data_IF_761445253324
#
_entry.id   IF_761445253324
#
_cell.length_a   1.000
_cell.length_b   1.000
_cell.length_c   1.000
_cell.angle_alpha   90.00
_cell.angle_beta   90.00
_cell.angle_gamma   90.00
#
_symmetry.space_group_name_H-M   'P 1'
#
loop_
_entity.id
_entity.type
_entity.pdbx_description
1 polymer ?
#
# COMPACT_ATOMS: atom_id res chain seq x y z
N UNK A 1 -42.26 15.58 85.95
CA UNK A 1 -43.21 15.52 85.08
C UNK A 1 -43.47 16.66 84.08
N UNK A 2 -42.57 18.05 84.02
CA UNK A 2 -42.13 18.48 82.41
C UNK A 2 -40.93 18.03 81.92
N UNK A 3 -40.05 17.86 82.79
CA UNK A 3 -38.42 17.75 82.80
C UNK A 3 -38.28 16.74 81.86
N UNK A 4 -38.61 15.70 82.17
CA UNK A 4 -38.77 14.48 81.72
C UNK A 4 -39.68 14.46 80.61
N UNK A 5 -40.54 14.36 80.30
CA UNK A 5 -40.97 15.39 78.76
C UNK A 5 -39.98 15.71 77.95
N UNK A 6 -39.60 16.68 78.30
CA UNK A 6 -38.68 17.28 77.39
C UNK A 6 -37.07 16.46 77.40
N UNK A 7 -37.07 16.26 78.09
CA UNK A 7 -35.69 14.97 77.86
C UNK A 7 -36.03 13.75 77.15
N UNK A 8 -37.39 13.71 77.38
CA UNK A 8 -37.99 12.63 76.08
C UNK A 8 -37.79 12.52 74.75
N UNK A 9 -38.78 14.07 74.58
CA UNK A 9 -38.80 14.53 73.13
C UNK A 9 -37.32 14.90 72.06
N UNK A 10 -36.26 15.65 73.21
CA UNK A 10 -35.18 15.99 72.78
C UNK A 10 -33.84 14.37 72.37
N UNK A 11 -34.08 13.61 73.27
CA UNK A 11 -33.53 12.42 72.68
C UNK A 11 -34.22 11.81 71.66
N UNK A 12 -35.75 11.42 71.22
CA UNK A 12 -36.02 11.26 70.26
C UNK A 12 -35.41 12.29 69.00
N UNK A 13 -35.66 13.22 69.39
CA UNK A 13 -35.54 14.41 67.95
C UNK A 13 -34.08 14.57 67.48
N UNK A 14 -32.83 13.63 68.82
CA UNK A 14 -31.06 13.63 68.60
C UNK A 14 -31.86 12.01 67.90
N UNK A 15 -31.89 11.28 68.27
CA UNK A 15 -32.54 9.93 67.17
C UNK A 15 -32.46 9.94 65.89
N UNK A 16 -33.45 10.68 65.46
CA UNK A 16 -34.31 10.65 64.32
C UNK A 16 -32.84 12.00 63.54
N UNK A 17 -32.43 12.87 64.14
CA UNK A 17 -31.17 13.23 63.42
C UNK A 17 -29.91 12.62 63.00
N UNK A 18 -29.28 11.64 63.79
CA UNK A 18 -28.70 10.63 63.77
C UNK A 18 -28.86 9.72 62.92
N UNK A 19 -29.92 8.98 62.92
CA UNK A 19 -30.93 8.17 61.56
C UNK A 19 -30.41 9.33 60.00
N UNK A 20 -30.66 10.25 59.85
CA UNK A 20 -30.45 11.26 58.86
C UNK A 20 -29.68 11.29 58.75
N UNK A 21 -28.24 11.25 59.36
CA UNK A 21 -26.84 11.41 59.15
C UNK A 21 -26.38 10.18 58.96
N UNK A 22 -26.39 8.94 59.51
CA UNK A 22 -26.08 7.46 59.31
C UNK A 22 -26.69 7.48 57.47
N UNK A 23 -28.08 8.16 57.08
CA UNK A 23 -28.61 7.65 55.90
C UNK A 23 -27.80 8.23 54.93
N UNK A 24 -27.21 9.55 54.77
CA UNK A 24 -26.46 10.62 54.25
C UNK A 24 -25.56 9.91 54.14
N UNK A 25 -24.39 9.59 54.80
CA UNK A 25 -22.90 8.99 54.98
C UNK A 25 -23.24 7.33 54.12
N UNK A 26 -24.47 6.77 54.42
CA UNK A 26 -24.26 5.45 53.82
C UNK A 26 -24.25 5.54 52.43
N UNK A 27 -25.33 6.61 51.82
CA UNK A 27 -25.47 6.78 50.45
C UNK A 27 -24.49 7.50 49.77
N UNK A 28 -23.95 8.06 50.47
CA UNK A 28 -22.20 8.71 49.71
C UNK A 28 -21.74 7.83 50.10
N UNK A 29 -21.41 6.58 50.72
CA UNK A 29 -20.57 5.55 50.88
C UNK A 29 -20.68 4.66 49.39
N UNK A 30 -22.26 4.36 49.49
CA UNK A 30 -22.80 3.38 48.23
C UNK A 30 -22.65 3.90 47.03
N UNK A 31 -22.02 5.28 46.62
CA UNK A 31 -22.31 6.37 45.70
C UNK A 31 -21.22 6.32 45.34
N UNK A 32 -19.78 6.02 46.27
CA UNK A 32 -18.53 5.99 46.08
C UNK A 32 -18.37 4.76 45.72
N UNK A 33 -18.57 3.95 46.37
CA UNK A 33 -18.18 2.31 46.57
C UNK A 33 -18.78 1.98 44.67
N UNK A 34 -19.85 2.53 44.19
CA UNK A 34 -20.41 2.30 42.62
C UNK A 34 -19.60 3.12 41.63
N UNK A 35 -19.14 4.54 42.21
CA UNK A 35 -18.14 4.59 41.15
C UNK A 35 -17.18 4.14 41.00
N UNK A 36 -16.57 3.71 42.27
CA UNK A 36 -15.51 2.76 42.26
C UNK A 36 -15.14 1.56 41.39
N UNK A 37 -15.72 0.83 41.75
CA UNK A 37 -16.83 -0.50 41.35
C UNK A 37 -17.18 -0.68 39.63
N UNK A 38 -17.68 0.70 38.79
CA UNK A 38 -17.76 1.05 37.72
C UNK A 38 -16.34 1.19 37.23
N UNK A 39 -15.50 1.96 37.79
CA UNK A 39 -13.95 2.33 37.81
C UNK A 39 -13.24 0.96 37.13
N UNK A 40 -13.19 -0.48 38.61
CA UNK A 40 -13.04 -1.57 38.36
C UNK A 40 -13.58 -2.40 37.04
N UNK A 41 -14.55 -2.28 37.24
CA UNK A 41 -15.43 -3.23 35.74
C UNK A 41 -14.99 -2.35 34.33
N UNK A 42 -14.44 -1.10 34.65
CA UNK A 42 -14.02 -0.39 32.98
C UNK A 42 -12.08 -0.59 32.67
N UNK A 43 -11.55 -0.87 33.82
CA UNK A 43 -10.39 -1.14 34.08
C UNK A 43 -10.05 -2.71 33.50
N UNK A 44 -11.13 -3.84 34.48
CA UNK A 44 -10.75 -5.30 34.40
C UNK A 44 -11.36 -5.35 33.02
N UNK A 45 -12.40 -4.85 32.27
CA UNK A 45 -12.72 -4.98 30.51
C UNK A 45 -11.83 -4.35 29.63
N UNK A 46 -11.40 -3.25 30.07
CA UNK A 46 -9.99 -2.78 29.51
C UNK A 46 -8.52 -3.76 29.09
N UNK A 47 -8.75 -4.57 30.73
CA UNK A 47 -7.40 -5.34 30.99
C UNK A 47 -7.89 -6.85 30.16
N UNK A 48 -9.36 -7.14 29.83
CA UNK A 48 -9.26 -8.98 29.52
C UNK A 48 -9.63 -8.24 27.84
N UNK A 49 -9.72 -7.17 27.60
CA UNK A 49 -9.54 -6.86 26.11
C UNK A 49 -7.93 -7.04 25.45
N UNK A 50 -7.31 -6.49 26.68
CA UNK A 50 -5.77 -6.44 26.14
C UNK A 50 -5.41 -8.24 26.37
N UNK A 51 -5.41 -8.32 27.77
CA UNK A 51 -5.37 -9.92 27.40
C UNK A 51 -5.53 -10.77 26.41
N UNK A 52 -7.24 -10.68 25.73
CA UNK A 52 -7.65 -11.75 24.66
C UNK A 52 -6.73 -11.04 23.56
N UNK A 53 -6.23 -9.68 23.68
CA UNK A 53 -5.28 -10.02 22.55
C UNK A 53 -3.95 -10.35 22.69
N UNK A 54 -3.47 -10.67 23.56
CA UNK A 54 -2.41 -10.88 24.18
C UNK A 54 -2.27 -12.36 23.40
N UNK A 55 -3.34 -12.86 24.45
CA UNK A 55 -3.49 -14.67 24.25
C UNK A 55 -3.62 -14.78 22.68
N UNK A 56 -4.26 -14.18 22.03
CA UNK A 56 -4.55 -14.13 20.20
C UNK A 56 -3.09 -14.37 19.27
N UNK A 57 -2.47 -12.95 20.09
CA UNK A 57 -0.66 -13.10 19.80
C UNK A 57 -0.15 -14.26 20.07
N UNK A 58 -0.32 -14.69 21.18
CA UNK A 58 0.28 -15.69 21.74
C UNK A 58 0.32 -17.28 20.99
N UNK A 59 -1.09 -17.64 20.52
CA UNK A 59 -1.82 -18.70 19.76
C UNK A 59 -1.05 -18.55 18.54
N UNK A 60 -0.57 -17.46 17.53
CA UNK A 60 0.40 -17.35 16.13
C UNK A 60 1.48 -17.62 16.46
N UNK A 61 1.76 -18.27 17.65
CA UNK A 61 3.58 -18.41 17.71
C UNK A 61 3.80 -20.00 17.88
N UNK A 62 2.68 -20.72 17.10
CA UNK A 62 2.62 -22.24 17.15
C UNK A 62 4.33 -22.17 15.70
N UNK A 63 4.67 -23.64 16.07
CA UNK A 63 5.71 -23.59 14.87
C UNK A 63 5.93 -23.47 13.58
N UNK A 64 7.00 -22.41 12.79
CA UNK A 64 6.63 -22.17 11.90
C UNK A 64 6.89 -23.03 10.76
N UNK A 65 5.48 -24.10 10.50
CA UNK A 65 5.81 -24.78 9.28
C UNK A 65 4.74 -25.69 9.32
N UNK A 66 3.38 -25.06 8.73
CA UNK A 66 2.57 -25.50 7.85
C UNK A 66 1.73 -24.66 7.68
N UNK A 67 1.75 -24.36 6.01
CA UNK A 67 0.96 -23.60 5.33
C UNK A 67 -0.95 -24.32 5.40
N UNK A 68 -1.61 -23.90 6.06
CA UNK A 68 -3.00 -24.49 5.88
C UNK A 68 -3.44 -23.45 4.85
N UNK A 69 -3.64 -24.11 3.60
CA UNK A 69 -4.50 -23.10 2.60
C UNK A 69 -5.80 -22.79 3.18
N UNK A 70 -5.89 -21.41 3.60
CA UNK A 70 -7.31 -20.71 2.99
C UNK A 70 -8.89 -21.09 3.67
N UNK A 71 -8.84 -19.87 4.80
CA UNK A 71 -10.09 -19.42 5.34
C UNK A 71 -9.97 -18.58 6.12
N UNK A 72 -10.49 -17.25 6.84
CA UNK A 72 -10.51 -15.83 6.97
C UNK A 72 -9.19 -14.80 6.55
N UNK A 73 -9.69 -14.64 5.61
CA UNK A 73 -8.99 -13.38 4.72
C UNK A 73 -9.69 -12.01 5.45
N UNK A 74 -10.27 -11.81 6.66
CA UNK A 74 -10.97 -10.80 6.79
C UNK A 74 -10.72 -10.23 8.46
N UNK A 75 -9.53 -10.32 8.96
CA UNK A 75 -10.07 -9.67 10.72
C UNK A 75 -8.26 -9.88 11.16
N UNK A 76 -7.09 -9.84 10.30
CA UNK A 76 -5.90 -9.74 11.07
C UNK A 76 -4.98 -8.30 10.37
N UNK A 77 -6.12 -6.95 11.12
CA UNK A 77 -5.64 -6.07 10.41
C UNK A 77 -4.58 -5.81 11.43
N UNK A 78 -3.18 -5.51 10.73
CA UNK A 78 -2.04 -5.02 10.99
C UNK A 78 -2.05 -3.94 12.76
N UNK A 79 -1.52 -4.15 13.28
CA UNK A 79 -1.27 -2.84 14.37
C UNK A 79 -1.17 -1.80 13.75
N UNK A 80 -0.90 -1.80 12.87
CA UNK A 80 -0.64 -0.21 12.16
C UNK A 80 -1.86 0.15 11.77
N UNK A 81 -2.38 -1.01 11.09
CA UNK A 81 -3.86 -0.41 10.39
C UNK A 81 -4.65 -0.07 11.28
N UNK A 82 -5.09 -0.82 12.68
CA UNK A 82 -5.62 -0.63 13.63
C UNK A 82 -5.25 0.94 14.24
N UNK A 83 -3.86 1.21 13.85
CA UNK A 83 -3.75 2.55 15.07
C UNK A 83 -3.98 3.71 13.48
N UNK A 84 -4.05 3.44 12.43
CA UNK A 84 -4.45 4.25 11.33
C UNK A 84 -6.15 4.77 11.40
N UNK A 85 -6.73 3.57 11.71
CA UNK A 85 -8.21 3.73 12.19
C UNK A 85 -8.89 4.08 13.73
N UNK A 86 -7.89 4.57 14.62
CA UNK A 86 -8.08 5.33 15.76
C UNK A 86 -8.78 7.04 15.07
N UNK A 87 -10.16 6.60 15.79
CA UNK A 87 -10.66 8.06 15.33
C UNK A 87 -9.43 9.43 15.79
N UNK A 88 -9.94 10.60 15.57
CA UNK A 88 -9.48 11.83 16.10
C UNK A 88 -9.69 12.19 17.50
N UNK A 89 -10.84 11.23 18.04
CA UNK A 89 -10.83 11.45 19.34
C UNK A 89 -10.12 10.62 20.51
N UNK A 90 -10.36 9.78 19.92
CA UNK A 90 -9.16 8.25 20.65
C UNK A 90 -7.77 9.02 20.65
N UNK A 91 -7.58 9.64 19.39
CA UNK A 91 -5.87 9.96 19.51
C UNK A 91 -5.31 11.39 20.59
N UNK A 92 -6.91 11.93 20.67
CA UNK A 92 -6.37 13.39 21.47
C UNK A 92 -6.41 12.75 23.08
N UNK A 93 -7.29 11.87 23.43
CA UNK A 93 -7.21 11.33 24.83
C UNK A 93 -6.20 10.64 24.79
N UNK A 94 -5.07 9.72 24.08
CA UNK A 94 -4.02 9.18 24.26
C UNK A 94 -3.29 9.98 24.44
N UNK A 95 -3.31 10.96 23.16
CA UNK A 95 -2.22 12.10 23.97
C UNK A 95 -2.27 12.80 24.98
N UNK A 96 -3.62 13.16 25.63
CA UNK A 96 -4.03 13.85 27.09
C UNK A 96 -3.64 12.92 28.57
N UNK A 97 -3.33 11.43 27.96
CA UNK A 97 -3.17 10.72 29.38
C UNK A 97 -1.73 10.94 28.66
N UNK A 98 -0.87 10.48 27.91
CA UNK A 98 0.61 10.59 27.51
C UNK A 98 1.21 11.47 27.57
N UNK A 99 0.61 13.33 27.68
CA UNK A 99 0.91 14.26 28.39
C UNK A 99 0.50 14.40 29.68
N UNK A 100 -0.42 13.70 30.34
CA UNK A 100 -0.45 13.84 32.11
C UNK A 100 0.41 13.32 32.77
N UNK A 101 1.15 12.11 31.83
CA UNK A 101 1.95 10.51 32.37
C UNK A 101 3.76 11.60 32.29
N UNK A 102 3.67 11.95 31.43
CA UNK A 102 5.19 12.83 30.88
C UNK A 102 5.35 14.11 31.78
N UNK A 103 4.10 15.18 32.13
CA UNK A 103 4.11 16.11 32.80
C UNK A 103 3.58 15.81 33.71
N UNK A 104 4.41 15.52 34.91
CA UNK A 104 3.58 15.66 36.58
C UNK A 104 3.33 16.74 36.84
N UNK A 105 2.16 16.39 37.74
CA UNK A 105 2.13 18.11 38.71
C UNK A 105 2.86 18.62 39.31
N UNK A 106 3.42 20.08 39.14
CA UNK A 106 4.35 20.31 39.58
C UNK A 106 3.50 20.24 41.44
N UNK A 107 4.15 19.52 42.49
CA UNK A 107 3.61 19.83 44.06
C UNK A 107 4.83 20.79 44.48
N UNK A 108 4.36 22.25 45.18
CA UNK A 108 5.47 23.21 45.47
C UNK A 108 5.31 23.30 47.22
N UNK A 109 4.17 23.11 47.58
CA UNK A 109 3.72 23.34 48.78
C UNK A 109 4.37 23.11 49.99
N UNK A 110 5.06 22.44 50.14
CA UNK A 110 5.70 21.91 51.34
C UNK A 110 7.84 22.09 50.83
N UNK A 111 8.31 22.49 49.72
CA UNK A 111 9.49 22.73 49.63
C UNK A 111 10.43 23.72 50.33
N UNK A 112 11.60 23.78 50.68
CA UNK A 112 11.81 25.11 51.49
C UNK A 112 13.08 25.69 50.23
N UNK A 113 13.62 26.76 50.47
CA UNK A 113 13.75 27.67 49.31
C UNK A 113 14.90 26.99 48.34
N UNK A 114 15.78 26.50 49.07
CA UNK A 114 17.19 25.54 48.56
C UNK A 114 16.70 24.46 47.45
N UNK A 115 15.24 23.83 47.83
CA UNK A 115 14.91 22.52 47.10
C UNK A 115 14.14 23.58 46.50
N UNK A 116 13.23 24.68 46.22
CA UNK A 116 12.60 25.41 45.09
C UNK A 116 13.58 25.61 44.03
N UNK A 117 14.77 26.41 44.27
CA UNK A 117 16.11 26.61 43.63
C UNK A 117 16.22 25.13 42.70
N UNK A 118 16.94 24.32 43.19
CA UNK A 118 17.20 23.03 42.77
C UNK A 118 15.88 22.62 41.89
N UNK A 119 14.74 22.51 42.29
CA UNK A 119 13.51 21.83 40.99
C UNK A 119 13.23 23.02 39.76
N UNK A 120 14.53 24.54 40.14
CA UNK A 120 13.70 25.26 39.28
C UNK A 120 14.91 24.90 38.28
N UNK A 121 16.11 24.48 38.62
CA UNK A 121 17.25 24.43 37.63
C UNK A 121 17.33 23.19 37.11
N UNK A 122 16.18 21.33 37.74
CA UNK A 122 15.83 20.85 36.96
C UNK A 122 14.55 20.95 35.93
N UNK A 123 13.93 21.76 36.01
CA UNK A 123 12.82 21.82 35.13
C UNK A 123 13.38 22.47 34.12
N UNK A 124 14.08 23.69 34.01
CA UNK A 124 15.43 24.25 33.02
C UNK A 124 15.86 23.12 32.39
N UNK A 125 16.68 22.53 32.88
CA UNK A 125 17.20 21.41 32.18
C UNK A 125 16.32 20.78 31.46
N UNK A 126 15.31 20.44 31.69
CA UNK A 126 14.23 19.32 31.60
C UNK A 126 13.74 19.97 30.40
N UNK A 127 13.42 21.25 29.99
CA UNK A 127 12.85 21.95 29.13
C UNK A 127 13.79 22.43 27.83
N UNK A 128 15.30 22.59 28.16
CA UNK A 128 16.28 22.97 27.16
C UNK A 128 16.31 21.40 26.23
N UNK A 129 16.16 20.02 27.15
CA UNK A 129 16.17 18.86 26.16
C UNK A 129 15.10 18.84 25.36
N UNK A 130 13.95 18.78 25.79
CA UNK A 130 12.54 19.00 25.01
C UNK A 130 13.08 19.55 24.16
N UNK A 131 13.23 20.94 24.33
CA UNK A 131 13.45 21.72 23.00
C UNK A 131 14.51 21.30 21.84
N UNK A 132 15.79 20.48 22.45
CA UNK A 132 16.32 20.29 21.05
C UNK A 132 16.02 18.45 20.67
N UNK A 133 14.82 17.75 21.56
CA UNK A 133 14.47 16.53 21.24
C UNK A 133 12.81 17.36 20.22
N UNK A 134 12.48 18.40 20.50
CA UNK A 134 11.16 18.77 19.58
C UNK A 134 11.81 19.56 18.02
N UNK A 135 12.84 20.00 18.03
CA UNK A 135 13.56 20.27 17.14
C UNK A 135 14.12 19.48 15.98
N UNK A 136 15.10 18.26 16.76
CA UNK A 136 14.98 17.39 15.32
C UNK A 136 13.63 16.35 15.10
N UNK A 137 12.90 16.53 15.99
CA UNK A 137 11.65 16.02 15.35
C UNK A 137 10.52 16.74 14.42
N UNK A 138 11.00 17.72 14.28
CA UNK A 138 10.57 18.65 13.27
C UNK A 138 11.33 18.65 12.09
N UNK A 139 12.64 18.68 12.23
CA UNK A 139 13.19 18.24 11.23
C UNK A 139 13.08 17.17 10.15
N UNK A 140 13.03 16.00 11.08
CA UNK A 140 12.38 14.62 10.65
C UNK A 140 11.26 14.69 9.85
N UNK A 141 10.20 15.64 10.50
CA UNK A 141 8.99 15.47 9.77
C UNK A 141 9.15 16.30 8.65
N UNK A 142 9.52 17.26 8.57
CA UNK A 142 10.20 18.17 7.84
C UNK A 142 10.53 17.13 5.90
N UNK A 143 11.46 16.80 6.25
CA UNK A 143 12.45 15.34 5.35
C UNK A 143 11.65 14.81 4.90
N UNK A 144 10.38 14.25 5.97
CA UNK A 144 9.55 13.28 5.81
C UNK A 144 8.40 13.93 4.83
N UNK A 145 8.07 14.57 4.51
CA UNK A 145 6.91 15.59 4.27
C UNK A 145 7.69 16.08 2.77
N UNK A 146 8.96 16.22 2.78
CA UNK A 146 9.72 16.45 1.21
C UNK A 146 10.10 14.99 0.52
N UNK A 147 9.90 13.87 0.89
CA UNK A 147 9.73 12.69 0.75
C UNK A 147 8.53 12.14 -0.08
N UNK A 148 7.91 12.32 0.81
CA UNK A 148 6.17 12.37 0.39
C UNK A 148 6.03 12.80 -0.52
N UNK A 149 6.37 14.33 -1.10
CA UNK A 149 6.27 15.04 -2.02
C UNK A 149 7.19 14.76 -3.51
N UNK A 150 7.78 14.25 -3.62
CA UNK A 150 8.70 13.63 -4.04
C UNK A 150 8.11 12.20 -4.76
N UNK A 151 7.85 11.38 -3.84
CA UNK A 151 7.58 9.95 -4.75
C UNK A 151 6.26 10.46 -5.17
N UNK A 152 5.16 11.94 -4.24
CA UNK A 152 3.33 11.67 -5.48
C UNK A 152 3.84 12.57 -6.39
N UNK A 153 4.88 13.34 -6.95
CA UNK A 153 5.27 13.99 -8.18
C UNK A 153 5.66 12.96 -9.02
N UNK A 154 6.79 11.56 -8.31
CA UNK A 154 7.13 10.57 -9.58
C UNK A 154 6.13 9.74 -9.85
N UNK A 155 4.85 9.67 -8.76
CA UNK A 155 3.69 9.09 -8.84
C UNK A 155 2.93 9.36 -10.10
N UNK A 156 2.96 10.87 -10.17
CA UNK A 156 2.10 11.74 -11.14
C UNK A 156 2.47 11.54 -12.75
N UNK A 157 3.87 11.66 -12.46
CA UNK A 157 4.87 12.12 -14.10
C UNK A 157 4.44 10.08 -14.19
N UNK A 158 4.51 9.14 -13.89
CA UNK A 158 4.35 7.87 -13.84
C UNK A 158 2.99 7.43 -14.57
N UNK A 159 1.87 8.02 -14.01
CA UNK A 159 0.23 8.34 -14.49
C UNK A 159 0.28 9.19 -15.88
N UNK A 160 1.00 9.94 -15.52
CA UNK A 160 0.74 10.63 -16.91
C UNK A 160 1.30 10.12 -18.17
N UNK A 161 2.56 9.42 -17.78
CA UNK A 161 3.61 8.57 -19.04
C UNK A 161 2.57 6.98 -19.22
N UNK A 162 2.11 6.60 -18.29
CA UNK A 162 0.52 5.48 -18.74
C UNK A 162 -0.41 6.14 -19.40
N UNK A 163 -1.08 7.29 -19.11
CA UNK A 163 -2.12 7.76 -19.71
C UNK A 163 -1.38 8.33 -21.05
N UNK A 164 -0.47 8.87 -21.59
CA UNK A 164 0.08 8.83 -22.43
C UNK A 164 0.36 7.71 -23.75
N UNK A 165 1.20 6.47 -22.97
CA UNK A 165 1.44 5.42 -23.79
C UNK A 165 -0.18 4.73 -23.93
N UNK A 166 -1.28 4.92 -23.31
CA UNK A 166 -2.63 4.59 -23.58
C UNK A 166 -3.42 5.67 -24.23
N UNK A 167 -2.61 6.54 -25.23
CA UNK A 167 -3.23 7.54 -25.68
C UNK A 167 -4.59 8.33 -24.96
N UNK A 168 -4.36 8.21 -24.32
CA UNK A 168 -5.24 8.93 -23.21
C UNK A 168 -4.74 10.25 -23.02
N UNK A 169 -5.47 11.47 -22.23
CA UNK A 169 -5.08 12.62 -22.09
C UNK A 169 -4.09 12.70 -20.71
N UNK A 170 -2.86 13.20 -21.03
CA UNK A 170 -1.69 13.09 -19.69
C UNK A 170 -2.25 13.43 -18.28
N UNK A 171 -3.45 14.32 -17.83
CA UNK A 171 -4.14 14.33 -17.03
C UNK A 171 -5.33 13.32 -16.33
N UNK A 172 -5.55 12.27 -17.33
CA UNK A 172 -7.28 11.20 -17.66
C UNK A 172 -6.76 10.38 -16.24
N UNK A 173 -5.36 9.82 -15.98
CA UNK A 173 -5.03 9.04 -15.01
C UNK A 173 -4.94 9.62 -13.61
N UNK A 174 -4.60 11.29 -13.28
CA UNK A 174 -4.04 11.52 -12.03
C UNK A 174 -5.86 12.23 -11.62
N UNK A 175 -6.86 12.12 -12.13
CA UNK A 175 -8.42 12.49 -11.28
C UNK A 175 -8.34 11.57 -10.36
N UNK A 176 -9.48 11.85 -9.33
CA UNK A 176 -10.07 11.31 -8.49
C UNK A 176 -10.26 10.43 -8.88
N UNK A 177 -11.05 10.06 -10.07
CA UNK A 177 -12.18 9.08 -11.05
C UNK A 177 -11.09 8.42 -12.03
N UNK A 178 -11.50 7.31 -12.32
CA UNK A 178 -10.61 6.57 -13.25
C UNK A 178 -11.20 7.40 -15.08
N UNK A 179 -10.35 7.09 -16.14
CA UNK A 179 -10.67 8.01 -17.28
C UNK A 179 -11.91 7.86 -17.58
N UNK A 180 -12.60 8.55 -18.07
CA UNK A 180 -14.40 8.26 -19.13
C UNK A 180 -13.45 7.65 -20.29
N UNK A 181 -14.21 6.06 -20.44
CA UNK A 181 -13.77 5.57 -21.86
C UNK A 181 -14.78 6.06 -23.04
N UNK A 182 -13.81 6.36 -23.84
CA UNK A 182 -14.76 6.79 -24.92
C UNK A 182 -15.49 5.70 -25.77
N UNK A 183 -17.08 6.31 -26.31
CA UNK A 183 -17.51 4.97 -26.77
C UNK A 183 -17.93 5.36 -28.48
N UNK A 184 -17.92 6.52 -28.71
CA UNK A 184 -17.63 6.92 -30.35
C UNK A 184 -16.67 7.87 -30.34
N UNK A 185 -15.83 7.68 -32.28
CA UNK A 185 -15.10 8.31 -32.02
C UNK A 185 -15.49 9.94 -32.20
N UNK A 186 -14.60 10.94 -32.46
CA UNK A 186 -15.18 12.47 -32.12
C UNK A 186 -15.28 12.61 -34.22
N UNK A 187 -14.85 11.62 -34.98
CA UNK A 187 -14.93 11.80 -36.01
C UNK A 187 -16.17 10.69 -36.86
N UNK A 188 -16.86 10.25 -35.83
CA UNK A 188 -17.63 9.76 -36.07
C UNK A 188 -19.03 10.29 -36.69
N UNK A 189 -19.64 10.49 -37.48
CA UNK A 189 -20.56 11.37 -38.85
C UNK A 189 -22.05 10.64 -38.24
N UNK A 190 -21.70 8.72 -38.46
CA UNK A 190 -23.28 8.20 -38.49
C UNK A 190 -23.85 7.89 -36.66
N UNK A 191 -24.60 7.58 -36.49
CA UNK A 191 -24.66 6.90 -35.20
C UNK A 191 -24.41 5.45 -34.96
N UNK A 192 -23.64 5.36 -34.39
CA UNK A 192 -23.24 3.61 -34.18
C UNK A 192 -24.25 2.87 -33.50
N UNK A 193 -24.76 2.03 -34.28
CA UNK A 193 -26.13 1.51 -33.80
C UNK A 193 -25.28 -0.45 -33.19
N UNK A 194 -24.49 -0.60 -32.89
CA UNK A 194 -24.00 -1.37 -32.15
C UNK A 194 -23.88 -1.50 -30.35
N UNK A 195 -23.83 -2.50 -29.70
CA UNK A 195 -24.31 -2.63 -28.38
C UNK A 195 -23.12 -1.10 -27.50
N UNK A 196 -23.80 -1.08 -26.32
CA UNK A 196 -22.92 -0.39 -25.53
C UNK A 196 -21.84 -1.62 -24.82
N UNK A 197 -21.57 -2.73 -24.70
CA UNK A 197 -20.82 -3.40 -24.28
C UNK A 197 -19.35 -3.86 -25.88
N UNK A 198 -20.27 -3.97 -26.90
CA UNK A 198 -19.45 -3.68 -27.88
C UNK A 198 -18.79 -2.55 -28.34
N UNK A 199 -19.06 -1.50 -27.92
CA UNK A 199 -18.54 -0.39 -28.27
C UNK A 199 -17.87 0.17 -27.47
N UNK A 200 -18.22 -0.61 -26.05
CA UNK A 200 -16.74 -0.22 -24.77
C UNK A 200 -15.53 -1.10 -25.22
N UNK A 201 -15.92 -2.45 -25.77
CA UNK A 201 -15.10 -3.15 -26.01
C UNK A 201 -14.24 -2.93 -27.20
N UNK A 202 -14.86 -2.17 -28.35
CA UNK A 202 -13.97 -2.03 -29.10
C UNK A 202 -13.03 -0.53 -29.18
N UNK A 203 -13.73 0.40 -28.20
CA UNK A 203 -12.59 1.25 -27.63
C UNK A 203 -11.69 1.46 -26.67
N UNK A 204 -12.24 0.52 -25.99
CA UNK A 204 -10.96 -0.58 -24.70
C UNK A 204 -9.81 -0.92 -25.25
N UNK A 205 -9.17 -0.67 -26.90
CA UNK A 205 -8.01 -2.00 -27.41
C UNK A 205 -8.40 -2.42 -28.03
N UNK A 206 -9.77 -3.06 -28.29
CA UNK A 206 -10.27 -3.70 -29.51
C UNK A 206 -10.21 -3.58 -30.55
N UNK A 207 -9.95 -2.49 -30.99
CA UNK A 207 -9.91 -1.82 -32.49
C UNK A 207 -8.43 -1.86 -32.47
N UNK A 208 -7.79 -1.53 -31.87
CA UNK A 208 -6.21 -1.97 -32.07
C UNK A 208 -6.16 -3.16 -32.57
N UNK A 209 -6.59 -3.68 -31.92
CA UNK A 209 -6.29 -5.85 -31.64
C UNK A 209 -7.01 -6.13 -33.34
N UNK A 210 -7.99 -5.18 -33.82
CA UNK A 210 -8.62 -5.91 -35.15
C UNK A 210 -7.84 -5.20 -35.91
N UNK A 211 -6.78 -4.06 -35.91
CA UNK A 211 -6.17 -3.49 -36.84
C UNK A 211 -4.58 -3.94 -36.89
N UNK A 212 -4.16 -4.96 -35.70
CA UNK A 212 -3.20 -5.65 -35.98
C UNK A 212 -3.38 -7.12 -36.65
N UNK A 213 -4.41 -7.60 -36.36
CA UNK A 213 -5.09 -8.79 -36.94
C UNK A 213 -5.12 -8.69 -38.62
N UNK A 214 -5.64 -7.63 -38.80
CA UNK A 214 -5.91 -7.04 -40.06
C UNK A 214 -4.49 -6.36 -40.87
N UNK A 215 -3.60 -6.26 -40.45
CA UNK A 215 -1.80 -6.06 -40.84
C UNK A 215 -1.74 -7.10 -41.27
N UNK A 216 -1.42 -8.03 -40.05
CA UNK A 216 -0.95 -9.71 -39.85
C UNK A 216 -1.55 -10.23 -40.77
N UNK A 217 -2.54 -10.28 -41.46
CA UNK A 217 -3.43 -11.06 -42.45
C UNK A 217 -2.87 -10.46 -43.50
N UNK A 218 -2.79 -9.00 -43.64
CA UNK A 218 -2.08 -8.18 -45.11
C UNK A 218 -0.65 -8.69 -45.47
N UNK A 219 -0.11 -8.81 -44.38
CA UNK A 219 1.71 -9.36 -44.76
C UNK A 219 2.02 -10.76 -44.66
N UNK A 220 1.03 -11.67 -44.04
CA UNK A 220 0.80 -13.20 -45.02
C UNK A 220 -0.04 -13.09 -46.07
N UNK A 221 -0.80 -12.78 -46.97
CA UNK A 221 -1.32 -12.96 -48.51
C UNK A 221 0.17 -12.32 -49.06
N UNK A 222 1.02 -10.92 -48.49
CA UNK A 222 2.01 -10.49 -49.30
C UNK A 222 3.28 -11.52 -49.61
N UNK A 223 3.25 -11.95 -48.22
CA UNK A 223 4.41 -13.31 -48.00
C UNK A 223 4.14 -14.32 -49.07
N UNK A 224 2.70 -14.90 -48.78
CA UNK A 224 2.42 -15.54 -50.11
C UNK A 224 2.73 -15.58 -51.20
N UNK A 225 1.90 -14.48 -51.46
CA UNK A 225 2.15 -13.19 -52.76
C UNK A 225 3.74 -13.48 -53.48
N UNK A 226 4.60 -12.93 -52.30
CA UNK A 226 6.03 -13.18 -52.85
C UNK A 226 6.88 -14.43 -53.12
N UNK A 227 6.21 -15.41 -51.99
CA UNK A 227 6.93 -17.08 -52.31
C UNK A 227 6.23 -17.72 -53.53
N UNK A 228 4.96 -16.97 -53.98
CA UNK A 228 4.87 -17.67 -55.03
C UNK A 228 5.14 -16.94 -56.39
N UNK A 229 5.69 -16.32 -56.50
CA UNK A 229 6.66 -15.61 -57.55
C UNK A 229 7.39 -16.90 -58.18
N UNK A 230 7.87 -16.58 -59.45
CA UNK A 230 8.64 -17.21 -60.51
C UNK A 230 10.16 -16.96 -60.10
N UNK A 231 11.33 -17.38 -58.84
CA UNK A 231 12.33 -16.89 -58.46
C UNK A 231 13.12 -16.97 -60.00
N UNK A 232 13.16 -15.67 -60.20
CA UNK A 232 14.12 -15.93 -61.78
C UNK A 232 15.74 -15.77 -61.57
N UNK A 233 16.09 -17.01 -61.52
CA UNK A 233 17.52 -17.02 -61.35
C UNK A 233 18.20 -15.93 -62.11
N UNK A 234 18.85 -14.78 -61.18
CA UNK A 234 19.58 -14.01 -61.67
C UNK A 234 20.70 -14.48 -63.04
N UNK A 235 21.24 -13.88 -64.15
CA UNK A 235 21.87 -14.54 -64.95
C UNK A 235 23.01 -14.93 -64.34
N UNK A 236 23.24 -15.62 -64.80
CA UNK A 236 24.55 -16.57 -63.72
C UNK A 236 25.89 -15.18 -64.55
N UNK A 237 26.29 -14.80 -63.80
CA UNK A 237 27.61 -13.57 -63.80
C UNK A 237 28.67 -14.32 -63.79
N UNK A 238 28.84 -14.34 -65.62
CA UNK A 238 30.20 -14.91 -66.35
C UNK A 238 31.44 -14.14 -66.04
N UNK A 239 31.60 -13.47 -65.49
CA UNK A 239 32.48 -12.38 -65.01
C UNK A 239 33.12 -12.78 -63.98
N UNK A 240 34.57 -12.61 -63.60
CA UNK A 240 34.96 -12.34 -62.58
C UNK A 240 34.76 -11.24 -61.84
N UNK A 241 34.53 -11.17 -61.03
CA UNK A 241 34.21 -10.68 -59.57
C UNK A 241 35.63 -9.05 -60.00
N UNK A 242 35.11 -8.30 -60.13
CA UNK A 242 35.96 -7.24 -60.17
C UNK A 242 37.06 -6.89 -59.14
N UNK A 243 38.13 -7.47 -59.47
CA UNK A 243 39.25 -8.00 -58.15
C UNK A 243 39.67 -8.81 -57.93
N UNK A 244 39.32 -10.19 -58.67
CA UNK A 244 40.10 -11.24 -57.99
C UNK A 244 41.27 -11.08 -59.27
N UNK A 245 42.56 -11.14 -58.36
CA UNK A 245 43.89 -11.08 -58.90
C UNK A 245 44.30 -13.07 -59.28
N UNK A 246 45.12 -12.76 -60.60
CA UNK A 246 45.03 -14.10 -61.37
C UNK A 246 45.71 -15.55 -60.83
N UNK A 247 46.07 -15.38 -59.01
CA UNK A 247 46.75 -16.25 -58.15
C UNK A 247 46.58 -16.34 -57.22
N UNK A 248 44.65 -16.13 -56.67
CA UNK A 248 44.23 -16.59 -55.25
C UNK A 248 43.90 -18.41 -55.70
N UNK A 249 44.06 -19.02 -54.68
CA UNK A 249 43.69 -20.62 -54.60
C UNK A 249 42.41 -21.18 -55.35
N UNK A 250 41.54 -21.83 -55.73
CA UNK A 250 40.45 -21.76 -56.46
C UNK A 250 39.99 -22.55 -54.90
N UNK A 251 39.17 -21.55 -53.91
CA UNK A 251 37.99 -21.74 -53.16
C UNK A 251 37.05 -23.09 -53.44
N UNK A 252 37.78 -24.30 -52.52
CA UNK A 252 37.09 -25.60 -52.99
C UNK A 252 35.62 -26.10 -52.67
N UNK A 253 34.77 -25.27 -54.02
CA UNK A 253 33.51 -26.23 -53.65
C UNK A 253 33.03 -26.22 -55.06
N UNK A 254 33.75 -27.25 -56.03
CA UNK A 254 32.94 -28.49 -56.72
C UNK A 254 34.11 -29.94 -56.96
N UNK A 255 33.41 -30.06 -55.86
CA UNK A 255 33.26 -31.85 -55.64
C UNK A 255 31.95 -32.29 -55.69
N UNK A 256 31.92 -33.48 -56.91
CA UNK A 256 30.23 -34.19 -56.79
C UNK A 256 30.71 -34.72 -56.03
N UNK A 257 29.66 -34.68 -55.19
CA UNK A 257 28.57 -35.38 -54.27
C UNK A 257 27.55 -36.29 -54.20
N UNK A 258 27.43 -37.71 -54.48
CA UNK A 258 26.01 -38.42 -54.62
C UNK A 258 24.92 -38.24 -53.80
N UNK A 259 24.14 -38.84 -54.21
CA UNK A 259 22.57 -38.80 -52.85
C UNK A 259 22.67 -39.53 -51.71
N UNK A 260 23.29 -39.47 -50.84
CA UNK A 260 23.01 -40.14 -49.66
C UNK A 260 22.46 -39.28 -48.43
N UNK A 261 21.29 -39.17 -47.28
CA UNK A 261 21.19 -38.68 -46.35
C UNK A 261 21.91 -38.60 -45.64
N UNK A 262 22.13 -37.27 -45.13
CA UNK A 262 22.76 -36.72 -43.66
C UNK A 262 21.84 -35.63 -42.83
N UNK A 263 21.26 -35.32 -41.98
CA UNK A 263 20.90 -33.97 -41.63
C UNK A 263 22.00 -32.95 -41.05
N UNK A 264 21.77 -31.69 -42.36
CA UNK A 264 22.51 -30.53 -41.96
C UNK A 264 21.49 -29.52 -41.76
N UNK A 265 21.11 -29.38 -40.98
CA UNK A 265 19.95 -27.97 -40.30
C UNK A 265 20.92 -26.94 -40.76
N UNK A 266 20.52 -25.67 -41.36
CA UNK A 266 21.26 -24.16 -41.23
C UNK A 266 20.76 -23.90 -39.82
N UNK A 267 21.64 -24.15 -38.95
CA UNK A 267 21.40 -23.17 -37.44
C UNK A 267 21.36 -21.41 -37.93
N UNK A 268 20.20 -21.73 -37.96
CA UNK A 268 19.71 -19.68 -37.68
C UNK A 268 19.93 -19.44 -36.01
N UNK A 269 21.10 -18.18 -36.32
CA UNK A 269 21.20 -17.58 -35.04
C UNK A 269 20.63 -16.68 -34.72
N UNK A 270 19.17 -16.83 -35.39
CA UNK A 270 17.97 -15.63 -34.96
C UNK A 270 17.06 -15.87 -34.19
N UNK A 271 16.66 -17.25 -33.84
CA UNK A 271 16.16 -17.64 -32.90
C UNK A 271 16.46 -17.58 -31.39
N UNK A 272 17.62 -17.55 -30.74
CA UNK A 272 18.19 -17.15 -29.70
C UNK A 272 18.32 -15.63 -29.34
N UNK A 273 18.26 -15.14 -30.26
CA UNK A 273 18.34 -13.36 -29.78
C UNK A 273 16.69 -13.17 -29.70
N UNK A 274 15.68 -13.66 -30.16
CA UNK A 274 14.14 -13.45 -30.22
C UNK A 274 13.53 -13.71 -29.09
N UNK A 275 14.19 -15.62 -28.53
CA UNK A 275 14.21 -15.53 -27.18
C UNK A 275 15.02 -15.06 -26.07
N UNK A 276 15.89 -14.92 -26.15
CA UNK A 276 16.91 -14.04 -25.11
C UNK A 276 15.99 -12.63 -25.21
N UNK A 277 15.30 -12.04 -26.05
CA UNK A 277 14.36 -10.18 -25.58
C UNK A 277 13.35 -11.18 -25.18
N UNK A 278 12.54 -12.33 -25.55
CA UNK A 278 10.96 -12.85 -25.03
C UNK A 278 11.45 -13.11 -23.71
N UNK A 279 12.53 -13.83 -23.03
CA UNK A 279 12.90 -13.69 -21.54
C UNK A 279 13.45 -12.81 -21.09
N UNK A 280 13.84 -11.92 -21.36
CA UNK A 280 14.23 -9.92 -20.82
C UNK A 280 12.69 -9.62 -20.46
N UNK A 281 12.10 -9.73 -21.63
CA UNK A 281 10.71 -8.88 -21.50
C UNK A 281 9.92 -10.06 -20.69
N UNK A 282 9.84 -11.40 -20.41
CA UNK A 282 8.71 -12.15 -19.39
C UNK A 282 9.78 -11.73 -18.10
N UNK A 283 10.66 -11.79 -18.02
CA UNK A 283 11.59 -11.40 -16.49
C UNK A 283 10.92 -9.85 -16.36
N UNK A 284 11.35 -9.12 -17.04
CA UNK A 284 10.90 -7.46 -16.66
C UNK A 284 9.24 -7.62 -16.29
N UNK A 285 8.36 -8.24 -17.10
CA UNK A 285 6.90 -9.09 -16.60
C UNK A 285 6.98 -8.87 -15.19
N UNK A 286 7.33 -10.39 -14.74
CA UNK A 286 7.13 -10.83 -13.65
C UNK A 286 7.95 -10.08 -12.04
N UNK A 287 9.17 -9.24 -12.59
CA UNK A 287 9.99 -8.00 -11.70
C UNK A 287 8.33 -6.93 -11.44
N UNK A 288 7.79 -6.70 -12.47
CA UNK A 288 6.77 -5.25 -12.33
C UNK A 288 5.35 -6.01 -11.32
N UNK A 289 4.85 -7.36 -11.82
CA UNK A 289 4.15 -8.13 -10.94
C UNK A 289 4.60 -8.59 -9.27
N UNK A 290 5.14 -8.66 -9.33
CA UNK A 290 6.09 -8.59 -8.00
C UNK A 290 6.29 -7.37 -7.58
N UNK A 291 6.55 -6.23 -7.91
CA UNK A 291 6.54 -5.22 -7.19
C UNK A 291 4.84 -4.60 -7.12
N UNK A 292 4.14 -5.06 -7.69
CA UNK A 292 2.74 -4.76 -8.00
C UNK A 292 2.38 -5.34 -6.59
N UNK A 293 2.61 -6.51 -6.45
CA UNK A 293 2.25 -7.45 -5.43
C UNK A 293 2.64 -7.40 -4.19
N UNK A 294 4.07 -6.61 -3.65
CA UNK A 294 4.32 -6.48 -2.55
C UNK A 294 4.08 -4.74 -2.33
N UNK A 295 3.42 -3.78 -3.24
CA UNK A 295 2.63 -2.37 -3.18
C UNK A 295 1.13 -3.00 -2.72
N UNK A 296 0.64 -3.95 -2.77
CA UNK A 296 -0.57 -4.21 -2.71
C UNK A 296 -0.48 -5.25 -1.11
N UNK A 297 0.32 -5.67 -1.18
CA UNK A 297 0.34 -6.96 0.38
C UNK A 297 0.88 -5.22 1.43
N UNK A 298 1.59 -4.41 1.05
CA UNK A 298 1.60 -3.10 2.13
C UNK A 298 0.28 -1.60 2.25
N UNK A 299 -0.21 -1.74 1.67
CA UNK A 299 -1.71 -1.04 2.00
C UNK A 299 -2.64 -1.60 2.48
#
# INVERSE_FOLDING_TARGET
>A
MRAEEEKRLAEKKKQEEERRQREVEEKKQRDIEEKRRRLEEAEKKRQAMMQALKDQANKSKGPNFTISKKAEAGMHMSSAQLERNKTKEQLEEEKRISLSIRIKPLNIENLSLDKLKAKALELWDCIVKLETEKYDLEERQKRQDYDLKELKERQKQQLRHKALKKGLDPEALTGKYPPKIQVASKYERRVDTRSYDDKKKLFEGGFLEQNKEYIEKLWAEKTDQFGSRPQTKLPKWFGERPGKKKNDPDSPEEEEVKPADEDVEPVYVEEEIEEEVEEEEEEEEEAEEEEEEEEEEEE
#
